data_IF_156081568028
#
_entry.id   IF_156081568028
#
_cell.length_a   1.000
_cell.length_b   1.000
_cell.length_c   1.000
_cell.angle_alpha   90.00
_cell.angle_beta   90.00
_cell.angle_gamma   90.00
#
_symmetry.space_group_name_H-M   'P 1'
#
loop_
_entity.id
_entity.type
_entity.pdbx_description
1 polymer ?
#
# COMPACT_ATOMS: atom_id res chain seq x y z
N UNK A 1 -18.39 10.85 -17.23
CA UNK A 1 -18.21 9.74 -16.49
C UNK A 1 -18.19 10.55 -14.72
N UNK A 2 -17.12 11.14 -14.55
CA UNK A 2 -17.34 11.42 -13.02
C UNK A 2 -17.60 13.33 -12.63
N UNK A 3 -17.86 13.87 -13.89
CA UNK A 3 -18.34 15.05 -13.94
C UNK A 3 -19.83 14.76 -14.15
N UNK A 4 -20.19 14.04 -15.02
CA UNK A 4 -22.02 13.47 -14.71
C UNK A 4 -21.81 13.34 -13.83
N UNK A 5 -21.56 12.33 -13.02
CA UNK A 5 -21.76 11.99 -11.41
C UNK A 5 -21.51 12.76 -10.90
N UNK A 6 -21.01 14.35 -10.51
CA UNK A 6 -21.74 15.53 -9.96
C UNK A 6 -22.26 16.04 -10.31
N UNK A 7 -22.36 15.91 -11.77
CA UNK A 7 -23.67 16.77 -12.28
C UNK A 7 -25.01 16.74 -12.01
N UNK A 8 -25.33 14.73 -12.15
CA UNK A 8 -26.16 13.87 -11.73
C UNK A 8 -26.45 14.15 -9.88
N UNK A 9 -25.37 13.83 -9.18
CA UNK A 9 -25.52 14.10 -7.76
C UNK A 9 -26.57 15.72 -7.28
N UNK A 10 -26.16 16.54 -8.13
CA UNK A 10 -26.24 18.17 -8.26
C UNK A 10 -28.05 18.07 -8.50
N UNK A 11 -28.11 17.28 -9.41
CA UNK A 11 -29.52 17.60 -9.96
C UNK A 11 -30.62 16.61 -9.38
N UNK A 12 -30.08 15.76 -8.71
CA UNK A 12 -30.56 14.39 -7.86
C UNK A 12 -31.28 14.82 -6.81
N UNK A 13 -30.48 15.71 -5.80
CA UNK A 13 -30.51 17.00 -5.11
C UNK A 13 -31.47 18.02 -4.67
N UNK A 14 -31.96 17.98 -6.08
CA UNK A 14 -33.26 19.13 -6.03
C UNK A 14 -32.49 20.82 -5.23
N UNK A 15 -31.16 21.20 -6.20
CA UNK A 15 -30.98 22.56 -5.39
C UNK A 15 -31.19 23.42 -6.41
N UNK A 16 -30.72 24.67 -5.72
CA UNK A 16 -30.82 26.21 -6.52
C UNK A 16 -29.82 26.55 -7.11
N UNK A 17 -29.90 27.28 -8.37
CA UNK A 17 -28.45 27.74 -8.85
C UNK A 17 -27.82 28.32 -7.70
N UNK A 18 -27.77 29.52 -6.85
CA UNK A 18 -27.11 30.13 -6.11
C UNK A 18 -26.54 29.22 -5.22
N UNK A 19 -27.03 27.98 -4.90
CA UNK A 19 -26.47 26.98 -3.52
C UNK A 19 -25.34 25.97 -4.37
N UNK A 20 -25.63 26.02 -4.99
CA UNK A 20 -24.64 24.54 -6.63
C UNK A 20 -23.13 25.30 -5.98
N UNK A 21 -22.82 26.70 -6.28
CA UNK A 21 -21.81 27.54 -6.12
C UNK A 21 -21.02 27.15 -4.80
N UNK A 22 -22.00 27.12 -3.38
CA UNK A 22 -21.67 26.78 -1.77
C UNK A 22 -21.42 25.11 -2.01
N UNK A 23 -22.08 23.96 -2.73
CA UNK A 23 -21.53 22.73 -2.64
C UNK A 23 -20.53 22.54 -3.30
N UNK A 24 -20.61 23.15 -4.50
CA UNK A 24 -19.68 22.86 -5.76
C UNK A 24 -17.86 23.40 -4.97
N UNK A 25 -17.76 24.46 -3.96
CA UNK A 25 -16.74 25.12 -3.22
C UNK A 25 -16.56 23.84 -2.20
N UNK A 26 -17.84 23.28 -1.34
CA UNK A 26 -17.47 22.78 -0.39
C UNK A 26 -16.85 21.26 -0.92
N UNK A 27 -17.29 20.37 -2.38
CA UNK A 27 -16.74 19.12 -3.08
C UNK A 27 -15.33 19.83 -3.41
N UNK A 28 -15.24 21.33 -3.92
CA UNK A 28 -13.86 21.56 -4.60
C UNK A 28 -12.82 21.51 -3.02
N UNK A 29 -13.28 22.04 -1.88
CA UNK A 29 -12.56 21.68 -0.67
C UNK A 29 -11.80 20.50 -0.23
N UNK A 30 -13.14 19.40 -0.14
CA UNK A 30 -12.77 18.24 0.20
C UNK A 30 -12.34 17.39 -1.18
N UNK A 31 -12.04 17.78 -2.04
CA UNK A 31 -11.20 16.78 -3.26
C UNK A 31 -9.81 17.71 -2.99
N UNK A 32 -9.52 19.47 -3.07
CA UNK A 32 -8.58 20.02 -2.77
C UNK A 32 -6.94 19.04 -1.57
N UNK A 33 -8.19 18.62 -0.42
CA UNK A 33 -7.21 17.51 0.19
C UNK A 33 -6.91 16.11 -0.28
N UNK A 34 -6.11 15.26 -0.01
CA UNK A 34 -6.03 13.89 -0.85
C UNK A 34 -4.77 13.46 -0.27
N UNK A 35 -4.67 12.25 0.25
CA UNK A 35 -3.68 11.25 0.14
C UNK A 35 -3.09 11.16 -1.19
N UNK A 36 -1.96 11.18 -1.46
CA UNK A 36 -0.87 11.27 -2.19
C UNK A 36 0.09 9.78 -1.45
N UNK A 37 0.70 9.36 -2.51
CA UNK A 37 1.61 8.28 -2.48
C UNK A 37 2.69 8.17 -3.49
N UNK A 38 4.13 7.86 -3.21
CA UNK A 38 5.23 7.51 -3.99
C UNK A 38 5.30 6.20 -4.53
N UNK A 39 3.89 5.86 -4.60
CA UNK A 39 3.95 4.35 -5.47
C UNK A 39 3.89 4.89 -6.89
N UNK A 40 4.14 4.04 -8.38
CA UNK A 40 4.05 4.54 -9.73
C UNK A 40 2.60 4.62 -10.19
N UNK A 41 1.56 3.82 -9.94
CA UNK A 41 0.37 3.98 -10.09
C UNK A 41 -0.83 4.90 -9.39
N UNK A 42 0.17 5.81 -8.39
CA UNK A 42 -0.30 7.21 -7.58
C UNK A 42 0.10 7.97 -8.34
N UNK A 43 1.54 7.97 -9.35
CA UNK A 43 2.01 9.00 -9.83
C UNK A 43 0.52 9.55 -11.28
N UNK A 44 0.15 8.37 -11.71
CA UNK A 44 -0.50 8.42 -12.70
C UNK A 44 -1.67 9.32 -12.47
N UNK A 45 -2.29 8.63 -11.13
CA UNK A 45 -3.55 9.15 -10.74
C UNK A 45 -3.61 10.78 -10.48
N UNK A 46 -2.14 10.81 -9.78
CA UNK A 46 -2.09 12.53 -9.34
C UNK A 46 -1.83 13.01 -10.49
N UNK A 47 -1.44 13.05 -12.26
CA UNK A 47 -1.28 13.18 -13.43
C UNK A 47 -2.80 13.66 -13.60
N UNK A 48 -3.54 12.47 -13.40
CA UNK A 48 -4.91 12.22 -14.05
C UNK A 48 -5.82 13.48 -13.20
N UNK A 49 -5.33 13.61 -12.02
CA UNK A 49 -6.79 14.13 -10.99
C UNK A 49 -6.21 15.60 -10.99
N UNK A 50 -4.77 16.19 -11.42
CA UNK A 50 -4.22 17.42 -11.79
C UNK A 50 -4.92 17.77 -13.10
N UNK A 51 -4.70 16.97 -13.62
CA UNK A 51 -5.37 17.11 -15.47
C UNK A 51 -7.00 17.47 -14.96
N UNK A 52 -7.37 16.55 -14.51
CA UNK A 52 -9.08 16.41 -13.93
C UNK A 52 -9.70 17.96 -13.42
N UNK A 53 -8.61 18.53 -12.61
CA UNK A 53 -8.41 19.59 -11.72
C UNK A 53 -8.70 21.08 -13.02
N UNK A 54 -7.56 20.94 -13.88
CA UNK A 54 -7.84 21.57 -14.57
C UNK A 54 -8.75 21.61 -15.66
N UNK A 55 -9.41 20.63 -15.99
CA UNK A 55 -10.68 20.33 -16.55
C UNK A 55 -11.95 20.71 -15.78
N UNK A 56 -12.04 20.74 -14.46
CA UNK A 56 -13.34 20.68 -13.74
C UNK A 56 -13.10 22.14 -12.74
N UNK A 57 -12.02 23.02 -13.13
CA UNK A 57 -12.12 24.14 -12.01
C UNK A 57 -12.50 25.77 -13.38
N UNK A 58 -13.50 25.49 -14.65
CA UNK A 58 -13.46 26.31 -15.47
C UNK A 58 -14.59 27.52 -14.76
N UNK A 59 -15.34 27.28 -13.81
CA UNK A 59 -15.81 28.44 -13.38
C UNK A 59 -14.93 29.31 -12.47
N UNK A 60 -13.84 28.49 -11.60
CA UNK A 60 -12.86 29.50 -10.90
C UNK A 60 -11.68 29.96 -11.91
N UNK A 61 -11.65 29.48 -12.75
CA UNK A 61 -10.65 30.04 -14.10
C UNK A 61 -10.81 31.20 -14.79
N UNK A 62 -12.85 31.68 -14.99
CA UNK A 62 -13.20 32.20 -15.43
C UNK A 62 -13.35 33.95 -14.70
N UNK A 63 -12.72 33.43 -13.34
CA UNK A 63 -12.60 34.49 -12.36
C UNK A 63 -11.41 34.59 -11.45
N UNK A 64 -10.32 34.08 -12.61
CA UNK A 64 -9.01 33.35 -11.67
C UNK A 64 -8.71 34.32 -11.33
N UNK A 65 -8.51 35.62 -12.02
CA UNK A 65 -7.80 36.84 -12.42
C UNK A 65 -8.60 37.87 -11.55
N UNK A 66 -9.66 38.09 -10.95
CA UNK A 66 -10.32 38.70 -10.12
C UNK A 66 -10.39 38.48 -8.66
N UNK A 67 -9.91 37.22 -8.46
CA UNK A 67 -9.68 36.82 -6.97
C UNK A 67 -7.89 37.63 -6.14
N UNK A 68 -7.85 37.73 -5.36
CA UNK A 68 -6.42 38.85 -4.43
C UNK A 68 -5.11 37.29 -4.71
N UNK A 69 -4.09 37.54 -5.00
CA UNK A 69 -3.22 37.12 -5.08
C UNK A 69 -2.96 35.58 -4.17
N UNK A 70 -3.11 36.15 -2.71
CA UNK A 70 -3.44 35.29 -1.53
C UNK A 70 -4.44 34.34 -1.99
N UNK A 71 -5.81 34.54 -2.33
CA UNK A 71 -7.01 34.06 -2.80
C UNK A 71 -6.45 32.75 -3.44
N UNK A 72 -5.85 32.83 -4.84
CA UNK A 72 -4.94 32.30 -6.58
C UNK A 72 -4.14 31.46 -5.20
N UNK A 73 -3.12 31.74 -4.46
CA UNK A 73 -2.52 30.80 -4.11
C UNK A 73 -3.03 29.92 -3.15
N UNK A 74 -3.59 30.22 -2.89
CA UNK A 74 -4.96 29.11 -1.71
C UNK A 74 -5.75 28.02 -2.68
N UNK A 75 -6.06 28.70 -3.78
CA UNK A 75 -6.69 27.80 -4.67
C UNK A 75 -5.92 27.06 -5.68
N UNK A 76 -4.47 27.40 -5.79
CA UNK A 76 -3.85 26.27 -6.21
C UNK A 76 -2.85 25.20 -5.35
N UNK A 77 -3.10 25.88 -4.11
CA UNK A 77 -2.07 25.12 -3.18
C UNK A 77 -2.78 23.69 -2.64
N UNK A 78 -2.79 23.20 -3.32
CA UNK A 78 -3.70 21.43 -3.31
C UNK A 78 -2.45 20.69 -1.76
N UNK A 79 -3.08 20.22 -0.62
CA UNK A 79 -2.39 19.94 0.32
C UNK A 79 -2.37 18.74 -0.06
N UNK A 80 -1.32 17.86 -0.36
CA UNK A 80 -0.90 16.64 -0.31
C UNK A 80 -0.82 15.82 0.83
N UNK A 81 -1.72 15.18 1.54
CA UNK A 81 -1.08 14.55 2.14
C UNK A 81 -0.68 13.26 1.93
N UNK A 82 0.17 12.31 3.25
CA UNK A 82 0.97 10.93 2.46
C UNK A 82 0.13 10.10 3.65
N UNK A 83 -0.15 9.30 2.77
CA UNK A 83 -0.77 8.06 3.57
C UNK A 83 -0.18 7.49 5.29
N UNK A 84 -0.29 7.52 5.83
CA UNK A 84 0.41 7.32 7.59
C UNK A 84 1.08 5.71 7.24
N UNK A 85 1.05 4.59 6.61
CA UNK A 85 0.84 3.42 6.37
C UNK A 85 2.14 3.57 5.14
N UNK A 86 2.02 4.46 4.62
CA UNK A 86 3.20 4.37 3.37
C UNK A 86 4.72 4.58 4.83
N UNK A 87 4.67 5.03 5.28
CA UNK A 87 6.02 5.10 6.61
C UNK A 87 6.48 3.57 6.71
N UNK A 88 5.24 2.71 7.05
CA UNK A 88 5.59 1.36 7.52
C UNK A 88 5.86 0.47 6.70
N UNK A 89 5.51 0.57 5.10
CA UNK A 89 5.91 0.12 4.03
C UNK A 89 7.57 0.57 3.80
N UNK A 90 7.91 1.34 4.16
CA UNK A 90 9.33 2.18 3.20
C UNK A 90 9.98 1.17 4.81
N UNK A 91 9.80 1.60 5.79
CA UNK A 91 10.41 0.55 7.24
C UNK A 91 10.73 -0.82 6.67
N UNK A 92 9.70 -1.18 6.10
CA UNK A 92 10.03 -2.84 5.26
C UNK A 92 11.49 -3.08 4.54
N UNK A 93 11.12 -2.13 3.50
CA UNK A 93 12.19 -1.70 2.84
C UNK A 93 13.70 -1.45 2.85
N UNK A 94 13.55 0.17 3.82
CA UNK A 94 14.66 0.38 4.52
C UNK A 94 15.16 -0.93 5.45
N UNK A 95 14.69 -1.67 5.95
CA UNK A 95 14.84 -2.84 6.90
C UNK A 95 15.87 -4.33 6.05
N UNK A 96 15.37 -4.13 4.82
CA UNK A 96 15.78 -5.41 4.06
C UNK A 96 17.01 -4.64 3.62
N UNK A 97 17.33 -3.42 3.01
CA UNK A 97 19.14 -2.95 3.02
C UNK A 97 19.63 -2.79 4.22
N UNK A 98 19.23 -2.30 5.50
CA UNK A 98 19.86 -2.31 6.65
C UNK A 98 20.60 -3.70 6.90
N UNK A 99 19.60 -4.61 7.36
CA UNK A 99 20.05 -5.66 7.70
C UNK A 99 21.00 -6.65 6.83
N UNK A 100 20.95 -6.35 5.25
CA UNK A 100 21.50 -7.06 4.01
C UNK A 100 23.33 -6.40 4.12
N UNK A 101 22.88 -5.15 4.21
CA UNK A 101 24.55 -4.40 4.95
C UNK A 101 24.84 -4.79 5.97
N UNK A 102 24.48 -5.16 6.85
CA UNK A 102 24.89 -5.38 8.44
C UNK A 102 25.40 -7.03 8.32
N UNK A 103 24.36 -7.66 7.77
CA UNK A 103 25.31 -9.41 7.48
C UNK A 103 25.71 -9.27 6.52
N UNK A 104 26.01 -8.88 6.07
CA UNK A 104 27.65 -8.35 4.37
C UNK A 104 28.73 -7.86 5.73
N UNK A 105 28.50 -7.13 6.74
CA UNK A 105 29.74 -6.53 7.19
C UNK A 105 30.25 -7.66 8.35
N UNK A 106 29.38 -8.33 8.96
CA UNK A 106 29.99 -9.50 9.15
C UNK A 106 30.27 -10.59 8.83
N UNK A 107 29.20 -11.05 7.70
CA UNK A 107 30.20 -12.48 7.26
C UNK A 107 30.82 -12.48 6.22
N UNK A 108 31.16 -11.02 5.92
CA UNK A 108 32.55 -10.47 4.91
C UNK A 108 33.70 -10.28 5.63
N UNK A 109 33.55 -10.40 6.75
CA UNK A 109 34.58 -10.15 7.46
C UNK A 109 35.31 -11.06 8.18
N UNK A 110 34.43 -12.73 7.73
CA UNK A 110 35.01 -13.88 7.75
C UNK A 110 35.13 -15.06 6.11
N UNK A 111 34.65 -14.02 5.69
CA UNK A 111 35.28 -14.81 4.41
C UNK A 111 34.91 -13.97 3.03
N UNK A 112 34.81 -14.13 1.53
CA UNK A 112 35.40 -13.11 0.28
C UNK A 112 34.18 -13.71 -0.40
N UNK A 113 32.67 -13.30 0.16
CA UNK A 113 31.99 -13.79 -1.11
C UNK A 113 30.86 -12.30 -1.21
N UNK A 114 30.47 -12.75 -2.40
CA UNK A 114 29.91 -11.55 -3.27
C UNK A 114 28.29 -11.04 -3.43
N UNK A 115 28.05 -12.71 -2.63
CA UNK A 115 26.35 -12.74 -2.47
C UNK A 115 25.99 -12.84 -1.09
N UNK A 116 25.67 -11.70 -0.23
CA UNK A 116 24.91 -12.16 0.88
C UNK A 116 23.04 -11.87 0.88
N UNK A 117 22.82 -13.06 1.32
CA UNK A 117 21.38 -12.88 1.03
C UNK A 117 20.78 -11.88 2.16
N UNK A 118 19.33 -11.35 1.92
CA UNK A 118 18.89 -10.19 2.82
C UNK A 118 18.20 -11.46 4.16
N UNK A 119 18.13 -10.76 5.44
CA UNK A 119 17.05 -11.28 6.39
C UNK A 119 15.49 -11.65 5.77
N UNK A 120 15.04 -10.65 4.87
CA UNK A 120 13.84 -11.25 4.29
C UNK A 120 14.19 -12.12 3.01
N UNK A 121 14.94 -12.41 2.30
CA UNK A 121 15.52 -13.55 2.08
C UNK A 121 14.56 -15.28 2.22
N UNK A 122 15.12 -15.16 3.58
CA UNK A 122 15.07 -16.25 4.82
C UNK A 122 13.79 -15.96 4.84
N UNK A 123 13.34 -15.27 5.38
CA UNK A 123 11.96 -15.39 6.11
C UNK A 123 10.93 -15.66 4.65
N UNK A 124 11.13 -15.56 3.43
CA UNK A 124 10.31 -15.48 2.45
C UNK A 124 10.85 -17.02 1.83
N UNK A 125 12.17 -17.76 2.05
CA UNK A 125 12.17 -18.91 1.61
C UNK A 125 11.87 -20.04 2.78
N UNK A 126 11.56 -19.31 3.90
CA UNK A 126 11.37 -20.30 5.21
C UNK A 126 9.59 -20.78 4.69
N UNK A 127 8.90 -19.17 4.19
CA UNK A 127 7.28 -19.28 4.30
C UNK A 127 7.09 -20.25 3.22
N UNK A 128 7.98 -20.10 1.94
CA UNK A 128 7.58 -20.73 0.86
C UNK A 128 7.75 -22.40 1.51
N UNK A 129 8.94 -23.11 1.89
CA UNK A 129 9.26 -24.41 2.91
C UNK A 129 8.33 -24.14 3.51
N UNK A 130 7.84 -24.21 4.34
CA UNK A 130 7.02 -24.57 5.88
C UNK A 130 5.48 -23.96 5.71
N UNK A 131 4.86 -23.20 4.53
CA UNK A 131 3.29 -23.00 4.58
C UNK A 131 2.94 -23.76 3.54
N UNK A 132 1.71 -24.10 3.70
CA UNK A 132 0.73 -25.13 3.16
C UNK A 132 0.55 -24.19 1.55
N UNK A 133 0.51 -24.42 0.58
CA UNK A 133 -0.19 -23.52 -0.46
C UNK A 133 1.02 -22.54 -1.37
N UNK A 134 2.01 -22.03 -0.28
CA UNK A 134 3.05 -21.01 -0.60
C UNK A 134 3.97 -21.29 -1.40
N UNK A 135 4.54 -23.21 -1.87
CA UNK A 135 5.21 -23.55 -3.21
C UNK A 135 5.18 -24.85 -3.18
N UNK A 136 4.38 -25.35 -4.15
CA UNK A 136 3.93 -26.13 -4.87
C UNK A 136 4.94 -27.14 -5.18
N UNK A 137 5.92 -27.04 -5.73
CA UNK A 137 6.93 -27.19 -6.74
C UNK A 137 8.31 -27.72 -5.35
N UNK A 138 8.66 -26.98 -4.20
CA UNK A 138 9.60 -27.06 -3.60
C UNK A 138 9.56 -27.09 -2.13
N UNK A 139 8.01 -26.63 -1.66
CA UNK A 139 7.94 -26.89 -0.24
C UNK A 139 7.47 -27.71 0.43
N UNK A 140 7.56 -27.87 1.74
CA UNK A 140 6.92 -29.13 2.35
C UNK A 140 6.17 -28.93 3.34
N UNK A 141 4.76 -27.87 2.79
CA UNK A 141 4.32 -26.81 4.07
C UNK A 141 3.04 -28.24 4.61
N UNK A 142 2.56 -28.82 4.22
CA UNK A 142 1.48 -29.73 4.43
C UNK A 142 2.72 -30.88 5.64
N UNK A 143 3.42 -31.53 5.42
CA UNK A 143 4.00 -31.90 5.81
C UNK A 143 5.25 -31.28 7.11
N UNK A 144 5.29 -30.08 7.33
CA UNK A 144 5.71 -29.41 8.47
C UNK A 144 4.87 -29.33 9.15
N UNK A 145 3.87 -28.77 8.95
CA UNK A 145 2.09 -28.10 9.58
C UNK A 145 2.04 -30.05 10.29
N UNK A 146 2.32 -31.32 9.37
CA UNK A 146 1.88 -32.34 10.48
C UNK A 146 2.95 -32.94 11.54
N UNK A 147 4.31 -32.17 11.04
CA UNK A 147 5.04 -32.47 12.56
C UNK A 147 4.97 -31.98 13.31
N UNK A 148 4.36 -30.51 13.01
CA UNK A 148 4.47 -29.75 14.15
C UNK A 148 3.01 -29.95 15.26
N UNK A 149 1.93 -30.81 14.38
CA UNK A 149 0.49 -31.71 15.40
C UNK A 149 1.65 -32.78 15.88
N UNK A 150 2.57 -33.30 15.76
CA UNK A 150 3.13 -34.29 16.30
C UNK A 150 3.81 -34.25 17.56
N UNK A 151 4.13 -32.79 17.63
CA UNK A 151 4.73 -32.21 18.75
C UNK A 151 4.32 -32.42 20.04
N UNK A 152 4.96 -32.41 21.33
CA UNK A 152 4.12 -32.74 22.62
C UNK A 152 4.41 -30.94 23.36
N UNK A 153 3.69 -30.68 23.74
CA UNK A 153 2.48 -30.23 23.09
C UNK A 153 2.64 -29.90 21.84
N UNK A 154 1.13 -30.10 21.02
CA UNK A 154 1.10 -29.62 19.60
C UNK A 154 1.70 -28.20 19.40
N UNK A 155 2.22 -27.92 18.43
CA UNK A 155 2.23 -26.61 17.96
C UNK A 155 1.41 -25.71 16.93
N UNK A 156 1.27 -24.98 17.29
CA UNK A 156 -0.25 -24.13 15.93
C UNK A 156 1.17 -23.57 15.28
N UNK A 157 0.65 -23.81 13.81
CA UNK A 157 1.57 -23.13 12.61
C UNK A 157 1.05 -21.51 12.92
N UNK A 158 1.62 -20.77 12.79
CA UNK A 158 1.85 -19.09 13.12
C UNK A 158 2.37 -18.59 11.60
N UNK A 159 2.87 -19.12 10.49
CA UNK A 159 3.24 -18.43 9.57
C UNK A 159 2.07 -18.46 8.38
N UNK A 160 1.84 -17.84 7.46
CA UNK A 160 0.84 -17.52 6.75
C UNK A 160 1.64 -17.32 4.92
N UNK A 161 0.78 -16.68 3.77
CA UNK A 161 1.61 -16.87 2.82
C UNK A 161 2.03 -15.74 2.37
N UNK A 162 2.49 -15.27 1.74
CA UNK A 162 2.84 -13.99 1.49
C UNK A 162 1.93 -13.25 0.54
N UNK A 163 0.57 -13.75 0.41
CA UNK A 163 -0.38 -13.15 -0.68
C UNK A 163 -0.70 -12.17 -0.43
N UNK A 164 -1.33 -11.20 -0.90
CA UNK A 164 -2.37 -9.80 -0.77
C UNK A 164 -2.17 -8.70 0.31
N UNK A 165 -1.24 -8.71 1.24
CA UNK A 165 -0.89 -7.32 2.09
C UNK A 165 0.24 -7.04 2.27
N UNK A 166 0.65 -5.93 1.64
CA UNK A 166 2.05 -5.34 1.25
C UNK A 166 2.72 -4.58 2.92
N UNK A 167 1.95 -4.22 3.35
CA UNK A 167 3.06 -3.07 4.43
C UNK A 167 3.21 -3.57 5.83
N UNK A 168 2.11 -4.77 6.40
CA UNK A 168 3.45 -5.06 7.39
C UNK A 168 3.67 -6.56 7.68
N UNK A 169 3.36 -7.44 6.37
CA UNK A 169 3.65 -9.18 6.12
C UNK A 169 4.97 -9.30 6.53
N UNK A 170 6.23 -8.64 6.01
CA UNK A 170 7.68 -9.07 6.39
C UNK A 170 7.78 -9.26 8.26
N UNK A 171 7.32 -8.36 8.73
CA UNK A 171 7.35 -8.02 10.11
C UNK A 171 6.31 -9.04 10.58
N UNK A 172 5.25 -9.32 10.39
CA UNK A 172 4.43 -10.51 10.89
C UNK A 172 4.64 -12.08 10.74
N UNK A 173 5.61 -12.23 9.35
CA UNK A 173 6.03 -13.45 9.08
C UNK A 173 7.17 -13.24 9.69
N UNK A 174 8.01 -12.40 10.13
CA UNK A 174 9.52 -12.54 10.75
C UNK A 174 9.43 -13.10 12.41
N UNK A 175 8.42 -12.45 13.09
CA UNK A 175 8.03 -13.50 14.55
C UNK A 175 7.29 -14.51 14.47
N UNK A 176 6.53 -14.92 13.29
CA UNK A 176 6.34 -16.69 13.16
C UNK A 176 7.59 -17.07 12.80
N UNK A 177 8.10 -16.89 12.11
CA UNK A 177 9.58 -17.63 11.44
C UNK A 177 10.51 -17.50 12.79
N UNK A 178 10.80 -16.42 13.11
CA UNK A 178 11.39 -16.14 14.96
C UNK A 178 10.72 -17.37 15.55
N UNK A 179 9.89 -17.61 15.58
CA UNK A 179 8.74 -18.48 17.16
C UNK A 179 9.18 -19.98 16.64
N UNK A 180 9.26 -20.42 15.29
CA UNK A 180 9.25 -22.07 14.75
C UNK A 180 10.58 -22.39 14.29
N UNK A 181 11.71 -21.24 15.03
CA UNK A 181 13.30 -21.37 14.18
C UNK A 181 13.61 -22.64 14.93
N UNK A 182 13.28 -23.41 16.46
CA UNK A 182 14.29 -24.43 16.48
C UNK A 182 13.14 -25.80 16.34
N UNK A 183 11.96 -25.36 15.82
CA UNK A 183 11.02 -26.34 15.26
C UNK A 183 11.76 -26.94 13.86
N UNK A 184 11.82 -25.93 12.76
CA UNK A 184 12.34 -25.75 11.86
C UNK A 184 13.57 -26.48 11.64
N UNK A 185 14.38 -26.05 12.54
CA UNK A 185 15.79 -27.15 12.75
C UNK A 185 15.52 -28.43 12.99
N UNK A 186 14.73 -28.97 13.91
CA UNK A 186 14.50 -30.11 14.01
C UNK A 186 13.93 -31.12 13.01
N UNK A 187 12.80 -30.49 12.60
CA UNK A 187 12.02 -30.74 11.44
C UNK A 187 13.08 -31.23 10.33
N UNK A 188 14.07 -30.16 9.76
CA UNK A 188 15.22 -29.97 8.91
C UNK A 188 15.80 -31.22 9.31
N UNK A 189 16.51 -31.48 10.12
CA UNK A 189 17.53 -32.80 10.64
C UNK A 189 17.09 -33.87 10.77
N UNK A 190 15.32 -34.03 10.69
CA UNK A 190 14.81 -35.57 10.89
C UNK A 190 14.22 -35.89 9.92
N UNK A 191 13.93 -35.11 8.91
CA UNK A 191 13.19 -35.42 7.40
C UNK A 191 14.01 -34.95 6.54
N UNK A 192 14.88 -34.52 6.73
CA UNK A 192 16.05 -34.27 5.10
C UNK A 192 17.55 -34.50 5.94
N UNK A 193 18.67 -34.95 4.84
CA UNK A 193 19.70 -35.55 4.63
C UNK A 193 20.34 -34.07 4.92
N UNK A 194 21.78 -33.96 5.17
CA UNK A 194 22.48 -33.05 5.51
C UNK A 194 23.06 -32.28 4.05
N UNK A 195 22.80 -32.72 3.01
CA UNK A 195 22.78 -32.49 1.32
C UNK A 195 21.08 -33.20 0.74
N UNK A 196 20.40 -32.10 1.35
CA UNK A 196 19.51 -32.44 0.12
C UNK A 196 19.41 -31.44 -1.03
N UNK A 197 18.80 -32.63 -2.03
CA UNK A 197 18.73 -32.12 -3.71
C UNK A 197 17.89 -31.18 -3.58
N UNK A 198 17.29 -30.72 -2.48
CA UNK A 198 15.77 -29.55 -3.06
C UNK A 198 16.96 -28.49 -2.37
N UNK A 199 17.41 -27.36 -3.17
CA UNK A 199 17.81 -26.59 -2.98
C UNK A 199 17.23 -25.50 -2.08
N UNK A 200 15.78 -25.19 -1.61
CA UNK A 200 15.06 -24.70 -0.95
C UNK A 200 15.52 -25.37 0.57
N UNK A 201 15.58 -26.75 0.63
CA UNK A 201 15.80 -26.87 2.03
C UNK A 201 17.18 -26.61 2.40
N UNK A 202 18.29 -26.95 1.58
CA UNK A 202 19.32 -26.67 1.29
C UNK A 202 19.53 -24.97 1.87
N UNK A 203 18.66 -24.04 1.36
CA UNK A 203 18.98 -22.79 1.35
C UNK A 203 18.11 -22.34 2.95
N UNK A 204 17.04 -23.11 3.72
CA UNK A 204 16.53 -22.39 4.92
C UNK A 204 17.81 -23.39 5.41
N UNK A 205 17.87 -24.62 5.72
CA UNK A 205 18.70 -25.10 6.68
C UNK A 205 20.52 -24.18 7.01
N UNK A 206 20.63 -23.40 5.66
CA UNK A 206 21.67 -22.65 6.18
C UNK A 206 21.16 -21.47 6.83
N UNK A 207 20.16 -20.75 6.88
CA UNK A 207 19.40 -19.71 7.28
C UNK A 207 19.35 -20.23 8.95
N UNK A 208 18.49 -21.17 9.65
CA UNK A 208 18.34 -21.40 10.68
C UNK A 208 19.54 -22.04 11.33
N UNK A 209 20.53 -22.55 11.02
CA UNK A 209 21.72 -22.50 11.31
C UNK A 209 22.72 -21.48 11.51
N UNK A 210 22.58 -19.99 10.81
CA UNK A 210 23.76 -18.88 10.72
C UNK A 210 22.96 -18.02 11.90
N UNK A 211 23.97 -17.93 13.04
CA UNK A 211 23.02 -16.88 14.15
C UNK A 211 22.98 -15.56 13.41
N UNK A 212 23.95 -15.15 12.39
CA UNK A 212 23.75 -13.80 12.26
C UNK A 212 22.27 -13.32 11.64
N UNK A 213 21.91 -14.40 10.49
CA UNK A 213 20.61 -14.80 10.13
C UNK A 213 19.32 -14.87 11.15
N UNK A 214 19.43 -15.50 12.00
CA UNK A 214 19.07 -15.22 13.22
C UNK A 214 18.39 -14.40 13.84
N UNK A 215 19.78 -14.30 14.31
CA UNK A 215 19.92 -12.20 14.86
C UNK A 215 18.98 -11.25 13.89
N UNK A 216 19.64 -11.29 12.72
CA UNK A 216 18.55 -10.52 11.73
C UNK A 216 16.89 -10.68 12.05
N UNK A 217 16.87 -12.03 12.08
CA UNK A 217 15.17 -12.43 12.02
C UNK A 217 14.41 -11.98 13.54
N UNK A 218 14.93 -12.54 14.82
CA UNK A 218 14.20 -12.05 15.39
C UNK A 218 14.72 -10.51 16.20
N UNK A 219 15.40 -9.85 15.50
CA UNK A 219 15.22 -8.12 15.55
C UNK A 219 14.32 -7.76 14.92
N UNK A 220 14.12 -8.15 13.64
CA UNK A 220 13.25 -8.10 12.85
C UNK A 220 11.45 -8.48 13.51
N UNK A 221 11.58 -9.40 14.66
CA UNK A 221 10.53 -10.38 15.18
C UNK A 221 10.53 -9.27 16.77
N UNK A 222 11.49 -8.64 16.86
CA UNK A 222 11.13 -7.33 18.21
C UNK A 222 10.47 -5.83 17.85
N UNK A 223 11.05 -6.01 16.21
CA UNK A 223 9.96 -4.48 15.70
C UNK A 223 8.81 -5.20 15.43
N UNK A 224 8.58 -6.01 15.02
CA UNK A 224 7.17 -6.22 14.62
C UNK A 224 6.17 -6.08 15.68
N UNK A 225 6.39 -6.78 16.87
CA UNK A 225 6.06 -6.49 18.24
C UNK A 225 5.63 -5.49 18.95
N UNK A 226 6.89 -4.51 19.34
CA UNK A 226 7.40 -3.36 19.89
C UNK A 226 6.78 -2.42 19.46
N UNK A 227 6.97 -2.58 17.67
CA UNK A 227 6.78 -1.36 17.31
C UNK A 227 5.85 -1.39 15.63
N UNK A 228 6.06 -1.95 14.70
CA UNK A 228 5.05 -1.78 13.40
C UNK A 228 3.86 -2.45 13.97
N UNK A 229 3.72 -3.49 14.59
CA UNK A 229 2.30 -3.78 14.99
C UNK A 229 1.68 -3.09 15.94
N UNK A 230 2.39 -2.58 16.83
CA UNK A 230 1.39 -1.55 17.88
C UNK A 230 1.15 -0.08 16.88
N UNK A 231 1.89 -0.08 15.86
CA UNK A 231 2.12 1.66 15.47
C UNK A 231 0.90 1.21 14.21
N UNK A 232 0.77 -0.18 13.64
CA UNK A 232 -0.51 -0.19 12.60
C UNK A 232 -1.74 -0.67 13.62
N UNK A 233 -2.07 -0.92 14.66
CA UNK A 233 -2.87 -0.60 15.22
C UNK A 233 -3.09 0.98 15.39
N UNK A 234 -2.42 1.49 15.82
CA UNK A 234 -2.51 3.09 16.44
C UNK A 234 -2.69 3.73 15.44
N UNK A 235 -2.25 3.53 13.70
CA UNK A 235 -2.74 4.08 12.96
C UNK A 235 -3.91 3.56 12.72
N UNK A 236 -4.30 2.52 12.23
CA UNK A 236 -5.97 2.35 12.38
C UNK A 236 -6.43 2.76 13.02
N UNK A 237 -6.67 3.24 14.37
CA UNK A 237 -7.16 4.19 15.85
C UNK A 237 -7.19 5.55 15.74
N UNK A 238 -6.43 5.99 14.47
CA UNK A 238 -6.11 7.47 14.47
C UNK A 238 -7.13 8.06 13.85
N UNK A 239 -7.66 8.60 14.09
CA UNK A 239 -9.39 9.56 13.24
C UNK A 239 -8.95 10.69 12.22
N UNK A 240 -7.78 11.43 12.30
CA UNK A 240 -7.11 12.30 12.00
C UNK A 240 -5.91 12.28 11.16
N UNK A 241 -5.78 12.77 9.49
CA UNK A 241 -4.12 12.48 9.34
C UNK A 241 -3.24 13.56 10.10
N UNK A 242 -3.51 14.48 10.52
CA UNK A 242 -2.96 15.36 11.22
C UNK A 242 -2.66 14.87 12.74
N UNK A 243 -2.68 13.87 13.03
CA UNK A 243 -2.68 13.36 14.49
C UNK A 243 -1.12 12.78 14.48
N UNK A 244 -0.28 13.74 14.92
CA UNK A 244 1.35 13.70 14.85
C UNK A 244 1.68 13.20 16.10
N UNK A 245 1.14 13.49 17.38
CA UNK A 245 1.91 13.11 18.20
C UNK A 245 2.17 11.53 18.23
N UNK A 246 1.68 10.48 17.76
CA UNK A 246 2.27 9.07 17.37
C UNK A 246 3.45 9.30 17.27
N UNK A 247 4.05 9.89 15.50
CA UNK A 247 4.82 9.96 15.23
C UNK A 247 6.18 10.35 15.26
N UNK A 248 6.11 11.51 16.52
CA UNK A 248 6.91 12.31 17.36
C UNK A 248 7.32 11.41 18.62
N UNK A 249 6.38 11.09 19.01
CA UNK A 249 6.62 10.05 20.29
C UNK A 249 7.98 8.24 19.63
N UNK A 250 7.30 7.80 18.25
CA UNK A 250 8.25 7.06 17.70
C UNK A 250 9.52 7.59 17.24
N UNK A 251 9.60 8.51 16.53
CA UNK A 251 11.02 9.14 15.75
C UNK A 251 11.43 9.23 17.55
N UNK A 252 11.19 9.74 18.51
CA UNK A 252 11.97 10.32 19.22
C UNK A 252 12.35 8.48 20.64
N UNK A 253 11.28 7.70 20.33
CA UNK A 253 11.87 6.58 20.17
C UNK A 253 12.82 5.82 19.57
N UNK A 254 12.62 5.91 18.24
CA UNK A 254 13.60 5.46 17.52
C UNK A 254 15.29 6.27 17.91
N UNK A 255 14.77 7.73 17.92
CA UNK A 255 16.30 7.99 18.37
C UNK A 255 16.95 7.37 19.35
N UNK A 256 16.45 7.26 20.50
CA UNK A 256 16.94 6.88 21.80
C UNK A 256 17.58 5.02 21.63
N UNK A 257 16.74 4.58 20.48
CA UNK A 257 17.07 3.11 20.38
C UNK A 257 18.25 3.02 19.34
N UNK A 258 18.29 4.14 18.62
CA UNK A 258 19.68 4.46 17.75
C UNK A 258 20.96 4.39 18.19
N UNK A 259 20.74 4.56 19.68
CA UNK A 259 22.09 4.95 20.23
C UNK A 259 22.41 3.78 21.45
N UNK A 260 21.47 2.97 21.69
CA UNK A 260 21.33 1.88 22.76
C UNK A 260 20.00 1.09 22.85
N UNK A 261 20.29 -0.06 22.07
CA UNK A 261 18.80 -0.52 21.97
C UNK A 261 19.15 -1.47 23.30
N UNK A 262 19.95 -1.83 24.01
CA UNK A 262 19.40 -2.75 24.89
C UNK A 262 18.43 -2.92 25.83
N UNK A 263 17.53 -1.89 26.10
CA UNK A 263 16.23 -2.01 26.92
C UNK A 263 15.20 -2.59 26.19
N UNK A 264 15.75 -2.63 24.20
CA UNK A 264 14.73 -3.02 23.52
C UNK A 264 14.81 -4.46 23.01
N UNK A 265 15.99 -4.42 23.39
CA UNK A 265 16.03 -6.25 23.64
C UNK A 265 15.47 -6.94 24.88
N UNK A 266 15.40 -6.01 26.02
CA UNK A 266 14.42 -6.79 27.35
C UNK A 266 12.98 -6.43 26.89
N UNK A 267 12.55 -5.67 26.01
CA UNK A 267 11.13 -5.37 25.67
C UNK A 267 10.45 -4.08 26.52
N UNK A 268 11.16 -2.90 26.16
CA UNK A 268 10.82 -1.88 26.40
C UNK A 268 10.03 -1.56 25.41
N UNK A 269 8.50 -1.28 25.61
CA UNK A 269 6.90 -1.26 25.15
C UNK A 269 7.06 0.39 24.68
N UNK A 270 6.36 0.52 23.37
CA UNK A 270 6.40 1.86 22.75
C UNK A 270 4.87 2.46 23.22
N UNK A 271 4.11 1.59 22.51
CA UNK A 271 2.20 1.12 22.38
C UNK A 271 1.65 0.32 23.31
N UNK A 272 2.02 0.35 24.85
CA UNK A 272 1.14 -0.52 25.61
C UNK A 272 -0.17 -1.02 25.27
N UNK A 273 -0.88 -0.03 25.19
CA UNK A 273 -2.34 -0.49 24.59
C UNK A 273 -2.51 -1.31 23.32
N UNK A 274 -1.62 -1.37 22.35
CA UNK A 274 -1.47 -2.08 21.29
C UNK A 274 -0.41 -3.11 21.06
N UNK A 275 -0.34 -3.34 21.71
CA UNK A 275 0.95 -4.74 22.30
C UNK A 275 0.44 -6.08 23.16
N UNK A 276 0.46 -7.06 22.16
CA UNK A 276 0.05 -8.03 23.07
C UNK A 276 1.32 -9.21 23.27
N UNK A 277 1.48 -9.48 24.16
CA UNK A 277 2.00 -10.67 24.89
C UNK A 277 1.12 -12.19 25.26
N UNK A 278 1.68 -12.39 23.67
CA UNK A 278 1.30 -13.93 23.44
C UNK A 278 2.72 -14.69 23.35
N UNK A 279 2.17 -16.31 22.86
CA UNK A 279 3.27 -16.87 23.36
C UNK A 279 4.72 -16.67 22.17
N UNK A 280 4.52 -15.83 21.25
CA UNK A 280 5.36 -15.22 20.44
C UNK A 280 6.13 -14.42 21.11
N UNK A 281 5.31 -13.63 21.81
CA UNK A 281 6.68 -12.64 22.68
C UNK A 281 7.10 -13.13 23.51
N UNK A 282 6.45 -14.34 24.06
CA UNK A 282 7.57 -14.61 25.34
C UNK A 282 8.48 -15.34 24.70
N UNK A 283 8.52 -16.44 23.73
CA UNK A 283 9.80 -17.25 23.29
C UNK A 283 10.65 -15.82 22.82
N UNK A 284 10.03 -14.74 22.29
CA UNK A 284 11.27 -13.77 21.69
C UNK A 284 12.47 -13.26 22.32
N UNK A 285 11.50 -13.32 23.89
CA UNK A 285 12.19 -12.46 25.30
C UNK A 285 13.00 -13.47 25.61
N UNK A 286 12.68 -15.12 26.07
CA UNK A 286 13.34 -15.84 27.04
C UNK A 286 14.87 -16.17 26.26
N UNK A 287 15.08 -16.08 25.44
CA UNK A 287 16.29 -16.28 24.64
C UNK A 287 17.36 -15.85 25.46
N UNK A 288 18.32 -16.83 25.72
CA UNK A 288 19.39 -16.78 26.74
C UNK A 288 20.98 -16.89 26.03
N UNK A 289 20.99 -16.95 24.79
CA UNK A 289 21.74 -16.88 23.90
C UNK A 289 22.89 -15.54 23.87
N UNK A 290 23.89 -15.58 24.80
CA UNK A 290 24.94 -14.01 24.91
C UNK A 290 24.73 -13.91 22.92
N UNK A 291 25.85 -14.89 22.65
CA UNK A 291 26.15 -14.22 21.08
C UNK A 291 25.41 -13.71 20.37
N UNK A 292 24.25 -14.60 20.64
CA UNK A 292 22.98 -14.14 19.30
C UNK A 292 21.98 -12.92 20.19
N UNK A 293 22.06 -12.70 21.95
CA UNK A 293 21.72 -11.20 21.98
C UNK A 293 22.39 -9.91 21.61
N UNK A 294 24.08 -10.07 21.80
CA UNK A 294 24.86 -9.43 20.48
C UNK A 294 24.66 -8.89 19.45
N UNK A 295 24.43 -9.76 18.70
CA UNK A 295 23.91 -9.85 17.35
C UNK A 295 22.46 -9.17 17.04
N UNK A 296 21.92 -9.91 17.80
CA UNK A 296 20.34 -9.26 17.96
C UNK A 296 20.34 -7.82 18.36
N UNK A 297 21.02 -7.13 19.28
CA UNK A 297 21.27 -5.77 19.71
C UNK A 297 21.76 -4.95 18.28
N UNK A 298 22.97 -5.71 17.95
CA UNK A 298 23.65 -4.54 17.03
C UNK A 298 22.39 -4.43 15.58
N UNK A 299 21.78 -5.64 15.46
CA UNK A 299 20.85 -5.24 14.72
C UNK A 299 19.62 -4.37 14.63
N UNK A 300 19.22 -4.77 16.18
CA UNK A 300 18.22 -3.65 16.83
C UNK A 300 18.80 -2.14 16.40
N UNK A 301 19.86 -1.67 16.63
CA UNK A 301 20.61 -0.50 16.71
C UNK A 301 20.62 0.25 15.10
N UNK A 302 20.57 -0.58 14.92
CA UNK A 302 20.99 -0.35 13.22
C UNK A 302 20.06 -0.42 12.43
N UNK A 303 19.00 -0.96 12.53
CA UNK A 303 17.22 -1.20 12.39
C UNK A 303 16.93 0.26 12.85
N UNK A 304 16.67 0.84 13.90
CA UNK A 304 16.45 1.90 14.39
C UNK A 304 17.35 3.52 14.07
N UNK A 305 18.32 3.36 13.50
CA UNK A 305 19.17 4.52 13.08
C UNK A 305 18.50 4.56 11.54
N UNK A 306 18.44 3.17 10.65
CA UNK A 306 17.74 3.41 9.20
C UNK A 306 16.50 3.62 9.51
N UNK A 307 15.73 3.61 10.24
CA UNK A 307 14.45 3.58 10.64
C UNK A 307 14.23 5.42 10.90
N UNK A 308 14.89 5.96 11.75
CA UNK A 308 14.83 7.29 11.70
C UNK A 308 15.44 8.44 10.32
N UNK A 309 15.69 7.41 9.54
CA UNK A 309 16.46 8.36 8.00
C UNK A 309 14.64 8.11 7.64
N UNK A 310 14.20 7.12 7.41
CA UNK A 310 12.88 7.14 6.42
C UNK A 310 11.70 8.00 7.40
N UNK A 311 11.87 8.08 8.80
CA UNK A 311 10.51 9.10 9.85
C UNK A 311 11.30 10.76 9.18
N UNK A 312 12.20 10.68 9.35
CA UNK A 312 13.07 12.02 9.33
C UNK A 312 12.79 12.59 7.73
N UNK A 313 12.81 11.63 6.96
CA UNK A 313 12.53 12.09 5.46
C UNK A 313 11.11 11.99 5.11
N UNK A 314 10.13 10.75 5.16
CA UNK A 314 9.10 11.62 4.89
C UNK A 314 7.83 12.08 5.79
N UNK A 315 8.11 12.04 6.83
CA UNK A 315 7.48 13.03 8.27
C UNK A 315 8.09 14.25 8.12
N UNK A 316 9.10 15.04 6.96
CA UNK A 316 9.65 16.39 7.63
C UNK A 316 8.34 17.62 7.52
N UNK A 317 7.05 17.03 6.47
CA UNK A 317 6.11 17.96 6.15
C UNK A 317 5.33 18.32 8.13
N UNK A 318 5.06 16.72 8.65
CA UNK A 318 4.58 16.67 9.79
C UNK A 318 5.46 16.50 10.67
N UNK A 319 6.80 16.66 11.38
CA UNK A 319 7.56 16.91 12.54
C UNK A 319 8.08 18.48 13.03
N UNK A 320 7.90 18.80 14.28
CA UNK A 320 8.67 19.81 14.50
C UNK A 320 9.29 20.81 13.16
N UNK A 321 8.88 22.11 13.01
CA UNK A 321 8.98 23.15 11.98
C UNK A 321 8.61 22.69 10.84
N UNK A 322 7.88 21.36 10.48
CA UNK A 322 7.60 20.99 8.99
C UNK A 322 5.91 21.82 8.77
N UNK A 323 5.65 22.21 7.66
CA UNK A 323 4.70 22.90 6.66
C UNK A 323 3.10 22.33 7.27
N UNK A 324 3.13 21.15 8.08
CA UNK A 324 1.66 20.69 8.68
C UNK A 324 2.01 20.32 10.11
N UNK A 325 3.06 21.04 10.56
CA UNK A 325 3.21 21.01 12.34
C UNK A 325 2.30 21.90 12.88
N UNK A 326 1.95 21.57 13.89
CA UNK A 326 1.48 22.65 14.81
C UNK A 326 1.96 23.86 14.84
N UNK A 327 3.49 23.86 14.97
CA UNK A 327 4.43 25.08 15.60
C UNK A 327 4.45 25.82 14.24
N UNK A 328 4.33 25.60 12.88
CA UNK A 328 4.31 26.15 11.72
C UNK A 328 3.41 26.39 11.14
N UNK A 329 2.57 26.39 11.56
CA UNK A 329 1.30 26.37 10.68
C UNK A 329 0.27 27.58 11.11
N UNK A 330 0.38 28.84 10.61
CA UNK A 330 -0.45 29.68 11.55
C UNK A 330 -2.08 29.66 11.13
N UNK A 331 -2.14 28.42 10.67
CA UNK A 331 -3.76 27.80 10.67
C UNK A 331 -3.86 26.71 11.02
N UNK A 332 -3.41 26.22 12.00
CA UNK A 332 -3.45 24.75 11.81
C UNK A 332 -4.63 24.31 12.18
N UNK A 333 -5.52 24.74 13.24
CA UNK A 333 -7.13 24.49 13.40
C UNK A 333 -7.95 24.55 11.66
N UNK A 334 -7.73 25.17 11.11
CA UNK A 334 -8.47 25.66 9.85
C UNK A 334 -8.24 24.56 9.35
N UNK A 335 -6.68 24.31 9.01
CA UNK A 335 -6.28 23.58 8.15
C UNK A 335 -6.81 21.50 7.92
N UNK A 336 -7.14 21.53 9.84
CA UNK A 336 -7.46 20.37 10.38
C UNK A 336 -8.98 20.46 9.94
N UNK A 337 -9.98 21.38 10.57
CA UNK A 337 -11.19 21.47 10.09
C UNK A 337 -11.06 20.61 8.18
N UNK A 338 -10.67 21.51 7.33
CA UNK A 338 -10.59 21.46 5.59
C UNK A 338 -10.19 20.15 5.51
N UNK A 339 -9.21 19.30 6.51
CA UNK A 339 -8.84 17.98 6.03
C UNK A 339 -9.58 16.81 6.52
N UNK A 340 -10.67 17.35 7.17
CA UNK A 340 -11.18 16.12 7.95
C UNK A 340 -11.45 15.18 7.21
N UNK A 341 -12.33 15.51 5.93
CA UNK A 341 -12.73 14.43 4.60
C UNK A 341 -11.48 13.43 4.34
N UNK A 342 -10.29 13.95 4.54
CA UNK A 342 -9.02 13.08 4.49
C UNK A 342 -9.24 11.77 5.38
N UNK A 343 -9.17 10.70 4.74
CA UNK A 343 -8.62 9.50 5.63
C UNK A 343 -7.47 9.06 5.80
N UNK A 344 -7.07 9.12 7.29
CA UNK A 344 -5.59 8.68 7.87
C UNK A 344 -4.78 7.59 6.81
N UNK A 345 -5.73 7.00 6.13
CA UNK A 345 -4.85 5.78 5.57
C UNK A 345 -5.45 5.68 4.03
N UNK A 346 -4.90 5.27 2.82
CA UNK A 346 -5.65 4.47 1.69
C UNK A 346 -5.74 3.28 1.83
N UNK A 347 -5.96 2.03 2.52
CA UNK A 347 -5.77 0.97 2.79
C UNK A 347 -7.05 0.31 1.62
N UNK A 348 -8.40 1.14 1.82
CA UNK A 348 -9.57 0.54 1.35
C UNK A 348 -9.13 0.18 -0.30
N UNK A 349 -8.16 1.81 -1.23
CA UNK A 349 -8.40 1.98 -1.91
C UNK A 349 -7.07 1.09 -2.70
N UNK A 350 -6.02 0.91 -1.73
CA UNK A 350 -5.04 -0.10 -2.51
C UNK A 350 -5.55 -1.80 -2.06
N UNK A 351 -6.60 -2.04 -1.52
CA UNK A 351 -6.88 -3.46 -1.29
C UNK A 351 -7.91 -3.60 -2.75
N UNK A 352 -8.27 -2.75 -2.97
CA UNK A 352 -9.79 -2.90 -4.29
C UNK A 352 -8.74 -2.93 -5.45
N UNK A 353 -7.54 -2.15 -5.46
CA UNK A 353 -6.62 -2.14 -6.85
C UNK A 353 -6.31 -3.58 -6.58
N UNK A 354 -5.57 -4.17 -5.79
CA UNK A 354 -5.01 -5.16 -5.22
C UNK A 354 -5.78 -6.66 -5.77
N UNK A 355 -7.09 -6.46 -5.28
CA UNK A 355 -8.50 -7.13 -5.73
C UNK A 355 -8.62 -7.12 -7.44
N UNK A 356 -8.56 -6.16 -7.79
CA UNK A 356 -8.87 -5.88 -9.31
C UNK A 356 -7.46 -6.96 -10.50
N UNK A 357 -6.45 -6.58 -9.42
CA UNK A 357 -5.30 -7.05 -10.11
C UNK A 357 -4.99 -8.05 -10.10
N UNK A 358 -5.45 -9.02 -8.97
CA UNK A 358 -5.71 -10.63 -9.22
C UNK A 358 -6.71 -11.10 -9.90
N UNK A 359 -8.22 -10.35 -9.82
CA UNK A 359 -9.02 -10.93 -10.62
C UNK A 359 -8.93 -10.99 -11.99
N UNK A 360 -8.36 -9.81 -12.45
CA UNK A 360 -7.49 -9.96 -13.94
C UNK A 360 -6.53 -10.53 -14.49
N UNK A 361 -5.54 -10.75 -13.35
CA UNK A 361 -4.93 -12.14 -13.79
C UNK A 361 -5.90 -13.86 -13.74
N UNK A 362 -6.65 -13.83 -12.78
CA UNK A 362 -7.66 -15.26 -12.87
C UNK A 362 -8.37 -15.40 -13.92
N UNK A 363 -9.26 -13.81 -13.93
CA UNK A 363 -10.59 -13.95 -14.87
C UNK A 363 -10.10 -12.58 -15.94
N UNK A 364 -8.92 -13.22 -16.94
CA UNK A 364 -8.43 -12.27 -18.14
C UNK A 364 -9.58 -11.65 -19.44
N UNK A 365 -10.38 -12.71 -19.43
CA UNK A 365 -11.77 -12.23 -20.03
C UNK A 365 -12.95 -11.56 -19.52
N UNK A 366 -12.47 -11.55 -18.11
CA UNK A 366 -13.84 -10.64 -17.58
C UNK A 366 -13.71 -9.16 -17.75
N UNK A 367 -15.32 -8.53 -18.43
CA UNK A 367 -15.27 -6.98 -18.22
C UNK A 367 -15.06 -6.67 -16.80
N UNK A 368 -14.30 -5.18 -17.21
CA UNK A 368 -14.41 -4.02 -15.90
C UNK A 368 -15.74 -4.08 -15.20
N UNK A 369 -16.69 -4.03 -15.77
CA UNK A 369 -18.11 -3.87 -14.67
C UNK A 369 -18.12 -5.62 -13.69
N UNK A 370 -17.90 -6.12 -14.36
CA UNK A 370 -18.37 -7.70 -13.61
C UNK A 370 -17.32 -7.75 -12.64
N UNK A 371 -15.51 -7.10 -13.09
CA UNK A 371 -14.67 -6.73 -11.74
C UNK A 371 -15.00 -5.96 -10.73
N UNK A 372 -15.71 -4.56 -11.49
CA UNK A 372 -16.15 -3.76 -10.43
C UNK A 372 -17.29 -4.25 -9.39
N UNK A 373 -18.17 -4.81 -9.80
CA UNK A 373 -19.18 -5.73 -9.53
C UNK A 373 -18.83 -6.77 -8.30
N UNK A 374 -17.89 -7.38 -8.71
CA UNK A 374 -17.03 -8.56 -7.68
C UNK A 374 -16.75 -7.75 -6.24
N UNK A 375 -15.79 -6.83 -6.45
CA UNK A 375 -15.32 -5.79 -6.13
C UNK A 375 -16.14 -5.12 -4.48
N UNK A 376 -17.03 -4.72 -5.61
CA UNK A 376 -18.36 -4.44 -4.75
C UNK A 376 -19.03 -5.08 -3.84
N UNK A 377 -19.19 -6.01 -4.51
CA UNK A 377 -20.16 -7.15 -3.51
C UNK A 377 -19.37 -7.77 -2.23
N UNK A 378 -17.98 -7.95 -2.30
CA UNK A 378 -17.17 -8.48 -1.42
C UNK A 378 -16.96 -7.23 -0.34
N UNK A 379 -16.43 -5.77 -0.88
CA UNK A 379 -16.82 -4.32 -0.07
C UNK A 379 -17.81 -4.42 1.05
N UNK A 380 -19.23 -4.65 0.23
CA UNK A 380 -20.01 -4.21 0.75
C UNK A 380 -20.59 -5.14 1.69
N UNK A 381 -20.13 -6.21 1.98
CA UNK A 381 -20.63 -7.45 2.66
C UNK A 381 -21.87 -7.66 1.85
N UNK A 382 -21.97 -7.81 1.06
CA UNK A 382 -23.40 -8.21 0.23
C UNK A 382 -24.22 -9.32 0.97
N UNK A 383 -23.09 -10.83 0.49
CA UNK A 383 -23.21 -11.91 1.11
C UNK A 383 -24.02 -12.27 2.39
N UNK A 384 -23.01 -11.38 3.47
CA UNK A 384 -23.96 -11.76 4.88
C UNK A 384 -25.00 -10.75 5.12
N UNK A 385 -24.98 -9.47 4.08
CA UNK A 385 -26.63 -8.55 4.42
C UNK A 385 -27.47 -9.80 3.54
N UNK A 386 -26.96 -10.42 2.89
CA UNK A 386 -28.26 -11.49 1.90
C UNK A 386 -28.88 -12.13 2.69
N UNK A 387 -27.95 -13.14 3.87
CA UNK A 387 -28.01 -14.18 4.48
C UNK A 387 -28.64 -13.86 5.77
N UNK A 388 -28.73 -12.48 6.03
CA UNK A 388 -29.50 -12.21 7.38
C UNK A 388 -30.53 -11.64 6.87
N UNK A 389 -31.16 -11.44 5.79
CA UNK A 389 -32.71 -11.13 5.42
C UNK A 389 -33.92 -12.39 5.33
N UNK A 390 -35.17 -11.26 5.66
CA UNK A 390 -36.01 -12.47 5.49
C UNK A 390 -35.99 -12.90 4.69
N UNK A 391 -36.68 -14.39 4.49
CA UNK A 391 -36.94 -15.43 3.05
C UNK A 391 -37.62 -14.38 2.14
N UNK A 392 -38.81 -13.81 2.32
CA UNK A 392 -39.45 -12.78 1.57
C UNK A 392 -38.70 -11.53 0.87
N UNK A 393 -38.44 -10.99 1.95
CA UNK A 393 -37.30 -9.62 1.60
C UNK A 393 -35.90 -10.29 0.46
N UNK A 394 -35.41 -11.45 1.12
CA UNK A 394 -34.25 -11.75 0.23
C UNK A 394 -35.01 -12.04 -1.46
N UNK A 395 -35.94 -12.97 -1.46
CA UNK A 395 -36.75 -13.40 -2.58
C UNK A 395 -37.18 -11.76 -3.90
N UNK A 396 -37.08 -10.64 -2.71
CA UNK A 396 -37.94 -9.57 -3.67
C UNK A 396 -36.55 -8.74 -3.97
N UNK A 397 -35.73 -9.03 -3.27
CA UNK A 397 -34.11 -8.38 -3.91
C UNK A 397 -33.59 -9.32 -5.08
N UNK A 398 -33.74 -10.65 -4.89
CA UNK A 398 -33.61 -10.90 -6.27
C UNK A 398 -34.57 -11.05 -7.53
N UNK A 399 -35.91 -10.64 -7.42
CA UNK A 399 -36.51 -10.25 -8.14
C UNK A 399 -36.34 -9.50 -9.17
N UNK A 400 -36.20 -8.36 -8.06
CA UNK A 400 -35.14 -6.58 -8.36
C UNK A 400 -34.17 -7.06 -9.29
N UNK A 401 -33.29 -7.48 -8.80
CA UNK A 401 -32.21 -7.74 -9.82
C UNK A 401 -32.44 -8.59 -10.84
N UNK A 402 -33.20 -9.54 -10.89
CA UNK A 402 -33.31 -10.00 -11.95
C UNK A 402 -34.14 -9.45 -13.55
N UNK A 403 -35.24 -8.20 -12.74
CA UNK A 403 -36.00 -7.72 -13.59
C UNK A 403 -35.04 -5.75 -14.15
N UNK A 404 -33.96 -5.63 -13.31
CA UNK A 404 -32.89 -4.67 -13.57
C UNK A 404 -32.32 -4.83 -14.42
N UNK A 405 -31.62 -6.31 -13.96
CA UNK A 405 -30.57 -6.53 -15.04
C UNK A 405 -30.28 -6.21 -16.52
N UNK A 406 -31.36 -6.75 -17.37
CA UNK A 406 -31.86 -6.31 -18.46
C UNK A 406 -32.01 -5.15 -18.92
N UNK A 407 -32.40 -4.53 -18.51
CA UNK A 407 -32.65 -3.07 -18.06
C UNK A 407 -31.23 -2.25 -18.32
N UNK A 408 -30.04 -2.09 -17.01
CA UNK A 408 -29.02 -1.80 -17.24
C UNK A 408 -27.86 -2.59 -18.70
N UNK A 409 -28.16 -3.49 -18.64
CA UNK A 409 -27.83 -4.29 -20.06
C UNK A 409 -27.85 -3.65 -21.56
N UNK A 410 -29.66 -3.35 -21.58
CA UNK A 410 -29.53 -2.53 -22.43
C UNK A 410 -29.34 -1.00 -22.85
N UNK A 411 -29.60 -0.14 -21.43
CA UNK A 411 -28.50 1.29 -21.01
C UNK A 411 -27.44 1.38 -21.89
N UNK A 412 -26.25 0.83 -21.11
CA UNK A 412 -25.30 -0.11 -21.64
C UNK A 412 -24.69 -0.02 -22.93
N UNK A 413 -25.47 -0.58 -23.80
CA UNK A 413 -25.59 -1.05 -25.07
C UNK A 413 -25.33 0.40 -25.70
N UNK A 414 -27.00 1.20 -25.68
CA UNK A 414 -27.18 1.95 -25.87
C UNK A 414 -25.59 3.11 -25.87
N UNK A 415 -25.38 3.18 -24.38
CA UNK A 415 -24.63 4.08 -24.28
C UNK A 415 -23.49 4.18 -24.93
N UNK A 416 -22.86 2.44 -25.09
CA UNK A 416 -21.41 2.29 -26.17
C UNK A 416 -21.32 2.76 -27.39
N UNK A 417 -23.06 2.50 -28.02
CA UNK A 417 -23.31 2.89 -29.56
C UNK A 417 -23.09 4.25 -29.85
N UNK A 418 -23.67 5.36 -28.73
CA UNK A 418 -23.01 6.43 -28.18
C UNK A 418 -21.57 6.93 -28.73
N UNK A 419 -20.76 6.43 -27.90
CA UNK A 419 -19.84 6.56 -27.31
C UNK A 419 -18.91 6.05 -29.04
N UNK A 420 -18.87 4.79 -29.55
CA UNK A 420 -18.67 4.64 -30.48
C UNK A 420 -18.69 5.12 -31.63
N UNK A 421 -19.98 5.88 -31.71
CA UNK A 421 -20.16 6.77 -33.30
C UNK A 421 -19.58 8.24 -33.14
N UNK A 422 -19.06 8.65 -31.34
CA UNK A 422 -18.48 10.00 -31.06
C UNK A 422 -17.07 9.75 -31.51
N UNK A 423 -16.61 8.40 -31.03
CA UNK A 423 -15.19 8.08 -31.41
C UNK A 423 -15.20 8.05 -32.90
N UNK A 424 -15.67 7.10 -33.87
CA UNK A 424 -15.62 7.43 -35.24
C UNK A 424 -15.73 8.92 -35.98
N UNK A 425 -16.83 9.70 -35.63
CA UNK A 425 -16.31 10.91 -35.54
C UNK A 425 -15.53 11.91 -35.71
N UNK A 426 -14.73 11.74 -34.29
CA UNK A 426 -13.39 12.08 -33.83
C UNK A 426 -12.64 11.25 -34.62
N UNK A 427 -12.55 10.16 -35.10
CA UNK A 427 -11.34 10.03 -36.14
C UNK A 427 -11.49 10.30 -37.23
N UNK A 428 -12.72 10.30 -38.04
CA UNK A 428 -12.94 11.02 -39.69
C UNK A 428 -12.00 12.17 -39.19
N UNK A 429 -12.65 12.97 -37.76
CA UNK A 429 -12.08 14.37 -37.92
C UNK A 429 -10.44 14.68 -38.58
N UNK A 430 -9.77 13.58 -37.19
CA UNK A 430 -8.52 13.53 -37.67
C UNK A 430 -7.93 13.16 -38.44
N UNK A 431 -8.70 11.81 -39.75
CA UNK A 431 -8.48 11.63 -40.69
C UNK A 431 -8.39 12.88 -41.89
N UNK A 432 -9.16 13.79 -41.67
CA UNK A 432 -9.78 14.93 -42.64
C UNK A 432 -8.78 15.85 -42.46
N UNK A 433 -8.34 16.02 -40.96
CA UNK A 433 -7.51 17.07 -40.76
C UNK A 433 -5.99 16.34 -41.44
N UNK A 434 -5.29 15.42 -41.09
CA UNK A 434 -4.16 14.75 -41.91
C UNK A 434 -4.32 14.64 -42.89
N UNK A 435 -5.37 14.25 -44.00
CA UNK A 435 -5.53 15.08 -45.24
C UNK A 435 -5.19 15.95 -45.81
N UNK A 436 -5.67 17.15 -45.03
CA UNK A 436 -6.13 18.54 -45.43
C UNK A 436 -4.25 19.07 -45.06
N UNK A 437 -3.79 18.74 -44.34
CA UNK A 437 -2.47 19.35 -43.82
C UNK A 437 -1.63 18.64 -45.21
N UNK A 438 -1.57 17.21 -45.83
CA UNK A 438 -0.96 16.75 -47.07
C UNK A 438 -1.22 17.93 -47.82
N UNK A 439 -2.47 17.97 -48.07
CA UNK A 439 -2.49 18.83 -49.56
C UNK A 439 -2.04 19.89 -49.11
N UNK A 440 -2.06 20.67 -47.91
CA UNK A 440 -1.35 21.77 -48.22
C UNK A 440 -0.05 21.76 -48.38
N UNK A 441 0.79 20.92 -47.87
CA UNK A 441 2.32 20.71 -48.20
C UNK A 441 2.83 20.33 -49.78
N UNK A 442 1.50 19.44 -50.25
CA UNK A 442 1.87 19.21 -51.74
C UNK A 442 1.40 20.38 -52.28
N UNK A 443 0.53 21.72 -52.33
CA UNK A 443 0.69 22.93 -52.95
C UNK A 443 0.97 23.67 -52.66
N UNK A 444 1.82 23.50 -51.42
CA UNK A 444 3.44 23.84 -50.99
C UNK A 444 4.53 23.85 -51.84
N UNK A 445 4.59 22.21 -52.53
CA UNK A 445 5.88 22.04 -53.33
C UNK A 445 5.49 22.26 -54.87
N UNK A 446 4.31 22.34 -55.05
CA UNK A 446 3.88 22.48 -55.98
C UNK A 446 4.20 23.95 -56.82
N UNK A 447 3.87 25.06 -55.67
CA UNK A 447 4.20 26.30 -55.82
C UNK A 447 5.78 26.67 -55.58
N UNK A 448 6.47 25.83 -55.08
CA UNK A 448 7.98 26.28 -55.28
C UNK A 448 8.31 25.57 -56.80
N UNK A 449 7.86 24.68 -56.95
CA UNK A 449 8.25 24.21 -58.46
C UNK A 449 7.90 25.16 -59.40
N UNK A 450 6.93 25.52 -59.36
CA UNK A 450 6.64 26.77 -60.19
C UNK A 450 7.08 28.11 -59.72
N UNK A 451 7.77 28.42 -58.87
CA UNK A 451 8.18 29.95 -58.54
C UNK A 451 9.92 29.48 -58.83
N UNK A 452 10.44 27.86 -58.91
CA UNK A 452 11.53 27.71 -59.84
C UNK A 452 11.48 27.52 -61.13
N UNK A 453 10.53 26.96 -62.18
CA UNK A 453 10.19 26.98 -63.58
C UNK A 453 10.05 28.61 -64.07
N UNK A 454 10.07 29.51 -62.74
CA UNK A 454 9.93 31.26 -63.41
C UNK A 454 11.54 32.21 -63.38
N UNK A 455 12.38 31.34 -63.41
CA UNK A 455 13.85 32.05 -62.89
C UNK A 455 14.82 31.10 -64.19
#
# INVERSE_FOLDING_TARGET
MIKEIFDNLGDLAGVDNNNKDKKSAEILLKVKNMITDRHVVNNCLKSMLEKWWADCLPPIIDNFNTFSDDLKKSIIDINHFKCNLHVLVNLGSQAEIALKGWAKAIILRNTFDWGVASTPDFIRATTKLCVPGADQKSGYGFLFETYLKSCVPPVKLHMSTFYGHRINILFSMTAAVCYHNDQIKDFLSTYFEEKSSNKLVSCVSHYVNNKVYVAGCRALSIIDKLLTGPLWKQIESTKHILDLSMWLTFGNFLDAFSRDSSDLLKGTILFPEFTKQDEIFDRLFSVQDEQLNILTAEALQILCTNFMIVVSRQLVDYLPGGKFSIDSSPNFEKLKENSITVSPTNIDSERDFANLDRLRREKPNANTIALEGIILFTNNKTLNWLDNLDADKKTAVFKMARENAPKMLQHYKEQKHILQQKHIEILQKKKDEAISKQQRKNDEIIKIKEDIDTY
#
